data_IF_738192738741
#
_entry.id   IF_738192738741
#
_cell.length_a   1.000
_cell.length_b   1.000
_cell.length_c   1.000
_cell.angle_alpha   90.00
_cell.angle_beta   90.00
_cell.angle_gamma   90.00
#
_symmetry.space_group_name_H-M   'P 1'
#
loop_
_entity.id
_entity.type
_entity.pdbx_description
1 polymer ?
#
# COMPACT_ATOMS: atom_id res chain seq x y z
N UNK A 1 -18.51 6.56 12.47
CA UNK A 1 -17.07 5.64 11.51
C UNK A 1 -16.43 6.96 11.47
N UNK A 2 -15.03 6.40 11.19
CA UNK A 2 -14.60 7.74 10.43
C UNK A 2 -13.63 6.43 9.32
N UNK A 3 -13.27 7.39 8.34
CA UNK A 3 -12.05 6.51 7.25
C UNK A 3 -10.81 7.43 7.15
N UNK A 4 -9.92 6.68 6.80
CA UNK A 4 -8.29 7.08 6.88
C UNK A 4 -7.77 6.65 5.94
N UNK A 5 -7.55 6.78 4.63
CA UNK A 5 -7.05 6.49 3.66
C UNK A 5 -5.70 7.32 3.55
N UNK A 6 -4.64 5.91 3.82
CA UNK A 6 -3.23 6.28 3.57
C UNK A 6 -2.94 5.88 1.87
N UNK A 7 -1.88 6.47 1.04
CA UNK A 7 -1.14 6.38 0.45
C UNK A 7 0.48 7.20 0.21
N UNK A 8 1.46 6.09 -0.03
CA UNK A 8 2.45 6.67 -0.41
C UNK A 8 3.26 6.30 -1.57
N UNK A 9 4.05 7.56 -1.96
CA UNK A 9 4.19 8.12 -3.47
C UNK A 9 5.16 7.24 -3.84
N UNK A 10 5.42 6.47 -4.95
CA UNK A 10 7.12 5.30 -5.08
C UNK A 10 7.44 4.68 -4.34
N UNK A 11 6.13 4.04 -3.57
CA UNK A 11 6.37 2.91 -2.50
C UNK A 11 6.37 1.65 -3.53
N UNK A 12 7.58 1.13 -3.45
CA UNK A 12 8.06 -0.39 -4.03
C UNK A 12 6.86 -1.55 -2.85
N UNK A 13 6.50 -2.12 -3.88
CA UNK A 13 5.38 -3.28 -3.45
C UNK A 13 6.30 -4.42 -2.24
N UNK A 14 7.36 -4.62 -2.51
CA UNK A 14 8.22 -5.69 -1.77
C UNK A 14 8.67 -4.80 -0.41
N UNK A 15 9.00 -3.48 -0.30
CA UNK A 15 9.25 -2.42 0.75
C UNK A 15 8.74 -2.71 2.42
N UNK A 16 8.72 -4.05 2.43
CA UNK A 16 7.22 -4.18 3.77
C UNK A 16 8.78 -5.05 4.42
N UNK A 17 8.49 -5.42 5.81
CA UNK A 17 8.77 -6.49 6.53
C UNK A 17 7.98 -7.17 6.81
N UNK A 18 6.75 -7.02 6.90
CA UNK A 18 5.59 -8.04 6.93
C UNK A 18 5.40 -9.11 5.52
N UNK A 19 5.70 -8.91 4.12
CA UNK A 19 6.25 -9.39 3.15
C UNK A 19 7.64 -10.12 3.20
N UNK A 20 8.21 -10.10 3.95
CA UNK A 20 9.50 -10.82 4.03
C UNK A 20 10.77 -9.70 3.86
N UNK A 21 10.47 -8.69 3.61
CA UNK A 21 11.72 -7.69 3.21
C UNK A 21 12.84 -7.75 3.89
N UNK A 22 14.44 -8.03 3.72
CA UNK A 22 15.43 -8.27 4.44
C UNK A 22 15.98 -7.33 5.04
N UNK A 23 15.91 -5.58 4.55
CA UNK A 23 16.15 -4.57 5.17
C UNK A 23 15.16 -3.77 5.45
N UNK A 24 13.80 -4.06 5.38
CA UNK A 24 12.70 -2.81 5.52
C UNK A 24 12.39 -2.87 7.21
N UNK A 25 12.27 -1.83 7.66
CA UNK A 25 12.08 -1.89 9.37
C UNK A 25 10.43 -0.95 9.24
N UNK A 26 9.88 -2.05 9.22
CA UNK A 26 7.98 -1.40 9.18
C UNK A 26 7.17 -1.72 10.19
N UNK A 27 7.64 -1.82 11.62
CA UNK A 27 6.83 -2.77 12.66
C UNK A 27 5.64 -2.02 12.89
N UNK A 28 5.05 -0.74 12.36
CA UNK A 28 3.72 0.37 12.39
C UNK A 28 3.02 -0.65 11.49
N UNK A 29 3.36 -0.62 10.24
CA UNK A 29 2.47 -1.18 8.98
C UNK A 29 2.34 -2.47 9.21
N UNK A 30 3.32 -3.53 9.85
CA UNK A 30 3.68 -4.86 10.25
C UNK A 30 2.48 -4.83 11.24
N UNK A 31 2.45 -3.93 12.34
CA UNK A 31 1.12 -4.47 13.72
C UNK A 31 -0.12 -4.66 12.47
N UNK A 32 -0.61 -3.33 11.65
CA UNK A 32 -1.38 -3.33 11.30
C UNK A 32 -2.06 -3.85 10.18
N UNK A 33 -1.07 -4.76 9.36
CA UNK A 33 -1.02 -6.15 8.60
C UNK A 33 -1.50 -7.01 9.44
N UNK A 34 -1.20 -7.28 10.68
CA UNK A 34 -1.58 -8.46 11.96
C UNK A 34 -2.76 -8.24 12.33
N UNK A 35 -3.22 -6.83 12.42
CA UNK A 35 -4.56 -6.76 12.76
C UNK A 35 -5.71 -6.11 11.87
N UNK A 36 -5.46 -6.50 10.52
CA UNK A 36 -6.05 -6.20 9.66
C UNK A 36 -5.91 -7.38 8.44
N UNK A 37 -5.77 -7.05 7.06
CA UNK A 37 -5.41 -8.07 5.78
C UNK A 37 -5.04 -7.29 5.27
N UNK A 38 -3.69 -7.96 4.78
CA UNK A 38 -2.37 -7.69 3.93
C UNK A 38 -3.35 -8.56 2.46
N UNK A 39 -3.37 -7.35 1.05
CA UNK A 39 -3.32 -8.01 -0.18
C UNK A 39 -2.01 -8.15 -0.72
N UNK A 40 -1.55 -9.46 -0.90
CA UNK A 40 0.22 -9.64 -1.61
C UNK A 40 0.02 -9.43 -3.13
N UNK A 41 -1.02 -9.25 -3.86
CA UNK A 41 -1.58 -9.01 -5.01
C UNK A 41 -2.71 -8.05 -5.45
N UNK A 42 -2.06 -6.83 -4.72
CA UNK A 42 -2.51 -5.41 -4.94
C UNK A 42 -1.67 -4.76 -6.36
N UNK A 43 -2.33 -4.23 -7.47
CA UNK A 43 -1.51 -3.46 -8.91
C UNK A 43 -2.18 -2.43 -8.96
N UNK A 44 -1.62 -1.53 -9.08
CA UNK A 44 -2.36 -0.08 -9.61
C UNK A 44 -2.48 -0.19 -10.88
N UNK A 45 -3.66 1.00 -11.20
CA UNK A 45 -4.51 1.06 -12.90
C UNK A 45 -3.29 1.60 -13.31
N UNK A 46 -2.24 2.14 -13.48
CA UNK A 46 -1.43 2.93 -14.37
C UNK A 46 -0.31 3.38 -13.18
N UNK A 47 1.29 3.24 -14.25
CA UNK A 47 2.26 3.60 -13.24
C UNK A 47 2.67 5.01 -13.16
N UNK A 48 2.56 5.38 -13.53
CA UNK A 48 2.69 7.55 -13.54
C UNK A 48 1.74 7.88 -12.53
N UNK A 49 2.07 8.93 -11.56
CA UNK A 49 1.69 8.98 -10.40
C UNK A 49 0.45 9.50 -10.62
N UNK A 50 -0.34 10.56 -11.95
CA UNK A 50 -1.44 11.19 -11.93
C UNK A 50 -2.31 10.41 -12.14
N UNK A 51 -1.63 9.63 -13.18
CA UNK A 51 -3.42 8.63 -13.42
C UNK A 51 -3.69 7.71 -12.67
N UNK A 52 -2.85 7.47 -12.08
CA UNK A 52 -2.73 5.92 -10.69
C UNK A 52 -3.36 6.46 -9.60
N UNK A 53 -3.47 7.74 -8.85
CA UNK A 53 -3.66 8.64 -7.90
C UNK A 53 -5.56 8.75 -8.76
N UNK A 54 -5.74 8.97 -9.92
CA UNK A 54 -6.86 9.71 -10.53
C UNK A 54 -8.09 8.19 -10.38
N UNK A 55 -7.65 6.36 -11.27
CA UNK A 55 -8.34 5.81 -10.91
C UNK A 55 -8.31 5.36 -8.95
N UNK A 56 -7.79 5.81 -8.38
CA UNK A 56 -8.05 5.30 -6.44
C UNK A 56 -9.44 6.14 -6.28
N UNK A 57 -9.67 7.47 -7.09
CA UNK A 57 -10.21 8.18 -6.31
C UNK A 57 -11.76 8.08 -7.54
N UNK A 58 -11.57 7.71 -8.23
CA UNK A 58 -12.44 7.85 -9.33
C UNK A 58 -12.66 6.41 -10.12
N UNK A 59 -14.23 5.82 -9.63
CA UNK A 59 -14.33 4.66 -9.97
C UNK A 59 -14.47 3.94 -11.27
N UNK A 60 -13.11 4.39 -12.35
CA UNK A 60 -13.12 4.29 -13.38
C UNK A 60 -11.53 3.62 -13.89
#
# INVERSE_FOLDING_TARGET
MNLLFITADQWRGECLSALGHAHARTPNLDALARDGLLFARHFAQATPCAPSRSSMVSVR
#
